data_IF_064347722174
#
_entry.id   IF_064347722174
#
_cell.length_a   1.000
_cell.length_b   1.000
_cell.length_c   1.000
_cell.angle_alpha   90.00
_cell.angle_beta   90.00
_cell.angle_gamma   90.00
#
_symmetry.space_group_name_H-M   'P 1'
#
loop_
_entity.id
_entity.type
_entity.pdbx_description
1 polymer ?
#
# COMPACT_ATOMS: atom_id res chain seq x y z
N UNK A 1 23.99 1.08 -4.13
CA UNK A 1 23.32 1.81 -3.23
C UNK A 1 22.50 1.30 -1.72
N UNK A 2 22.89 1.30 -0.68
CA UNK A 2 22.43 1.07 0.41
C UNK A 2 21.05 1.81 0.85
N UNK A 3 20.29 0.92 0.72
CA UNK A 3 18.91 0.99 1.47
C UNK A 3 19.22 1.62 2.74
N UNK A 4 18.59 2.87 2.74
CA UNK A 4 17.90 3.27 3.75
C UNK A 4 17.47 2.86 4.99
N UNK A 5 17.59 1.64 5.82
CA UNK A 5 16.71 0.73 6.55
C UNK A 5 16.13 1.62 7.30
N UNK A 6 14.83 1.76 7.32
CA UNK A 6 14.09 2.64 8.07
C UNK A 6 14.09 2.04 9.34
N UNK A 7 13.85 2.30 10.14
CA UNK A 7 13.79 1.49 11.64
C UNK A 7 12.58 1.78 12.17
N UNK A 8 11.58 0.66 12.87
CA UNK A 8 10.65 1.20 13.34
C UNK A 8 10.43 2.07 14.66
N UNK A 9 9.26 3.03 15.11
CA UNK A 9 9.72 3.75 16.48
C UNK A 9 7.77 3.66 16.40
N UNK A 10 7.63 3.21 18.13
CA UNK A 10 7.04 2.60 18.14
C UNK A 10 6.24 3.65 19.25
N UNK A 11 5.08 3.54 19.53
CA UNK A 11 4.11 4.72 20.25
C UNK A 11 4.60 4.26 21.80
N UNK A 12 4.49 5.40 23.03
CA UNK A 12 5.06 4.79 23.98
C UNK A 12 4.11 3.90 24.62
N UNK A 13 4.11 2.77 25.29
CA UNK A 13 3.92 1.50 26.61
C UNK A 13 3.19 0.25 25.10
N UNK A 14 3.96 0.61 24.26
CA UNK A 14 3.38 -0.72 23.08
C UNK A 14 5.12 -1.98 23.59
N UNK A 15 4.42 -2.67 23.83
CA UNK A 15 5.64 -3.78 23.92
C UNK A 15 6.45 -4.04 22.55
N UNK A 16 7.61 -3.58 22.36
CA UNK A 16 7.95 -3.49 21.51
C UNK A 16 9.03 -4.66 20.48
N UNK A 17 8.96 -6.11 21.52
CA UNK A 17 9.69 -7.12 21.06
C UNK A 17 8.28 -7.88 20.58
N UNK A 18 6.97 -7.98 20.94
CA UNK A 18 6.08 -8.44 20.30
C UNK A 18 5.17 -7.70 19.01
N UNK A 19 5.46 -6.36 18.98
CA UNK A 19 4.95 -5.48 17.93
C UNK A 19 6.53 -6.25 16.70
N UNK A 20 7.56 -5.73 17.20
CA UNK A 20 8.37 -6.42 16.08
C UNK A 20 8.51 -7.53 15.30
N UNK A 21 7.99 -8.50 15.83
CA UNK A 21 7.52 -10.25 15.68
C UNK A 21 6.63 -9.98 13.89
N UNK A 22 5.40 -9.31 14.97
CA UNK A 22 4.05 -8.84 14.11
C UNK A 22 4.88 -8.16 13.34
N UNK A 23 5.26 -7.27 12.99
CA UNK A 23 5.27 -5.96 11.96
C UNK A 23 6.46 -6.67 10.91
N UNK A 24 7.33 -7.25 11.54
CA UNK A 24 8.40 -8.69 10.57
C UNK A 24 7.60 -9.15 9.12
N UNK A 25 6.18 -9.93 9.84
CA UNK A 25 5.51 -10.57 9.03
C UNK A 25 4.66 -9.72 8.14
N UNK A 26 4.76 -8.30 8.01
CA UNK A 26 3.52 -7.27 7.48
C UNK A 26 4.30 -7.06 6.28
N UNK A 27 5.88 -6.24 6.27
CA UNK A 27 6.77 -5.65 5.61
C UNK A 27 6.97 -6.22 4.47
N UNK A 28 7.30 -5.73 3.62
CA UNK A 28 7.95 -6.05 2.16
C UNK A 28 8.66 -6.63 2.31
N UNK A 29 9.77 -6.18 2.72
CA UNK A 29 11.38 -6.78 2.95
C UNK A 29 11.27 -7.72 3.46
N UNK A 30 10.28 -8.92 4.28
CA UNK A 30 9.67 -10.28 4.72
C UNK A 30 8.80 -10.46 3.56
N UNK A 31 8.58 -9.96 2.27
CA UNK A 31 7.36 -10.78 1.68
C UNK A 31 6.02 -10.43 2.20
N UNK A 32 5.83 -9.17 2.79
CA UNK A 32 4.28 -8.67 2.98
C UNK A 32 3.93 -7.55 2.05
N UNK A 33 3.06 -7.04 2.55
CA UNK A 33 2.39 -5.77 1.26
C UNK A 33 2.73 -4.97 1.74
N UNK A 34 2.95 -4.54 3.29
CA UNK A 34 3.11 -2.95 3.74
C UNK A 34 4.51 -2.57 3.74
N UNK A 35 4.58 -1.33 3.83
CA UNK A 35 5.51 -0.40 3.78
C UNK A 35 5.60 0.45 5.05
N UNK A 36 6.90 0.01 5.82
CA UNK A 36 6.80 1.47 6.86
C UNK A 36 6.88 2.89 6.31
N UNK A 37 6.60 3.61 6.97
CA UNK A 37 6.59 4.89 6.42
C UNK A 37 8.21 5.90 6.66
N UNK A 38 8.99 6.52 6.11
CA UNK A 38 10.27 7.39 6.27
C UNK A 38 10.81 7.27 7.62
N UNK A 39 9.74 7.75 8.46
CA UNK A 39 9.60 8.67 9.70
C UNK A 39 9.43 6.98 10.69
N UNK A 40 8.99 5.90 10.27
CA UNK A 40 9.03 4.48 11.39
C UNK A 40 7.82 4.54 11.86
N UNK A 41 7.05 5.12 11.54
CA UNK A 41 5.76 5.91 13.09
C UNK A 41 4.54 5.33 12.38
N UNK A 42 4.43 5.03 11.18
CA UNK A 42 3.46 4.19 10.64
C UNK A 42 3.74 3.03 9.38
N UNK A 43 2.64 2.77 9.35
CA UNK A 43 2.47 1.47 8.34
C UNK A 43 1.39 1.51 6.56
N UNK A 44 1.65 1.69 5.51
CA UNK A 44 1.14 2.33 4.90
C UNK A 44 0.84 1.13 3.67
N UNK A 45 -0.01 0.89 2.88
CA UNK A 45 -0.35 0.03 1.75
C UNK A 45 -1.56 0.58 0.95
N UNK A 46 -1.77 0.20 -0.30
CA UNK A 46 -2.72 0.07 -1.35
C UNK A 46 -3.61 -0.97 -1.74
N UNK A 47 -4.84 -0.90 -1.43
CA UNK A 47 -5.72 -2.21 -1.63
C UNK A 47 -6.46 -1.72 -3.07
N UNK A 48 -6.46 -2.87 -3.78
CA UNK A 48 -7.18 -2.54 -5.22
C UNK A 48 -8.39 -3.89 -5.17
N UNK A 49 -9.55 -3.57 -6.33
CA UNK A 49 -10.59 -4.37 -6.39
C UNK A 49 -10.57 -4.02 -7.92
N UNK A 50 -11.70 -4.94 -8.01
CA UNK A 50 -11.96 -4.76 -9.23
C UNK A 50 -13.51 -3.61 -9.81
N UNK A 51 -14.04 -3.09 -8.25
CA UNK A 51 -15.19 -2.11 -8.49
C UNK A 51 -14.78 -1.06 -7.63
N UNK A 52 -15.68 0.01 -7.81
CA UNK A 52 -15.54 0.91 -6.57
C UNK A 52 -16.55 0.60 -5.23
N UNK A 53 -17.80 -0.48 -5.80
CA UNK A 53 -18.87 -1.33 -5.27
C UNK A 53 -17.85 -2.25 -4.05
N UNK A 54 -17.01 -2.87 -4.50
CA UNK A 54 -16.14 -3.74 -4.12
C UNK A 54 -15.47 -3.59 -3.42
N UNK A 55 -14.43 -1.88 -3.61
CA UNK A 55 -14.00 -1.54 -2.21
C UNK A 55 -14.25 -0.84 -1.87
N UNK A 56 -15.77 0.03 -1.67
CA UNK A 56 -16.50 0.04 -0.47
C UNK A 56 -17.02 -0.40 0.67
N UNK A 57 -17.29 -2.17 0.10
CA UNK A 57 -17.27 -3.00 0.90
C UNK A 57 -16.32 -3.54 1.64
N UNK A 58 -15.09 -3.55 1.10
CA UNK A 58 -13.97 -3.88 2.00
C UNK A 58 -13.81 -2.63 2.93
N UNK A 59 -13.73 -1.41 2.93
CA UNK A 59 -14.17 0.25 3.66
C UNK A 59 -15.07 -0.58 4.52
N UNK A 60 -16.42 -0.92 4.31
CA UNK A 60 -17.24 -0.95 5.64
C UNK A 60 -16.74 -1.91 6.18
N UNK A 61 -16.56 -3.00 6.05
CA UNK A 61 -16.01 -3.97 6.71
C UNK A 61 -14.57 -3.52 7.76
N UNK A 62 -14.10 -3.20 7.22
CA UNK A 62 -12.48 -2.42 8.11
C UNK A 62 -13.35 -1.21 8.86
N UNK A 63 -13.93 -0.76 8.56
CA UNK A 63 -14.64 0.24 9.49
C UNK A 63 -15.38 0.09 10.44
N UNK A 64 -15.77 -1.83 10.92
CA UNK A 64 -16.34 -1.87 11.91
C UNK A 64 -15.47 -2.38 12.93
N UNK A 65 -14.30 -3.00 12.40
CA UNK A 65 -13.27 -3.46 13.09
C UNK A 65 -12.40 -1.86 14.14
N UNK A 66 -12.25 -1.25 13.00
CA UNK A 66 -12.13 -0.14 13.62
C UNK A 66 -12.85 0.29 15.13
N UNK A 67 -14.23 0.49 14.80
CA UNK A 67 -15.25 0.66 16.01
C UNK A 67 -15.28 -0.43 17.12
N UNK A 68 -14.36 -1.18 16.83
CA UNK A 68 -14.38 -2.69 17.88
C UNK A 68 -12.92 -2.13 18.33
N UNK A 69 -11.72 -2.28 17.69
CA UNK A 69 -10.73 -1.81 18.56
C UNK A 69 -10.86 -0.49 18.96
N UNK A 70 -11.23 0.07 19.01
CA UNK A 70 -11.21 2.29 19.10
C UNK A 70 -10.22 2.23 18.56
N UNK A 71 -9.73 2.50 17.15
CA UNK A 71 -8.37 2.50 16.55
C UNK A 71 -9.13 3.06 14.96
N UNK A 72 -8.66 4.21 14.47
CA UNK A 72 -9.22 4.30 13.03
C UNK A 72 -7.86 5.00 11.97
N UNK A 73 -7.83 4.38 10.59
CA UNK A 73 -6.61 4.76 10.17
C UNK A 73 -7.00 6.45 9.39
N UNK A 74 -5.63 6.81 8.88
CA UNK A 74 -5.72 7.38 7.86
C UNK A 74 -6.09 6.88 6.31
N UNK A 75 -7.01 7.03 5.69
CA UNK A 75 -7.20 6.81 4.37
C UNK A 75 -7.95 7.40 3.39
N UNK A 76 -7.45 7.40 2.23
CA UNK A 76 -7.72 7.66 0.73
C UNK A 76 -8.34 6.91 -0.26
N UNK A 77 -9.43 6.92 -0.76
CA UNK A 77 -10.24 6.40 -1.84
C UNK A 77 -10.06 6.86 -3.50
N UNK A 78 -9.33 6.18 -4.20
CA UNK A 78 -9.85 6.40 -5.11
C UNK A 78 -10.81 5.62 -6.51
N UNK A 79 -11.79 5.92 -6.87
CA UNK A 79 -12.32 4.49 -7.33
C UNK A 79 -12.21 3.11 -6.80
N UNK A 80 -11.55 2.49 -7.25
CA UNK A 80 -11.55 0.58 -7.16
C UNK A 80 -10.16 0.54 -6.31
N UNK A 81 -9.54 1.58 -6.07
CA UNK A 81 -8.33 1.60 -4.89
C UNK A 81 -8.20 2.55 -3.79
N UNK A 82 -7.75 1.98 -2.61
CA UNK A 82 -8.04 2.76 -1.25
C UNK A 82 -6.81 2.31 -1.06
N UNK A 83 -6.41 3.55 -0.06
CA UNK A 83 -4.75 3.79 0.32
C UNK A 83 -5.07 3.97 2.12
N UNK A 84 -4.56 2.82 2.72
CA UNK A 84 -4.63 2.59 4.20
C UNK A 84 -3.09 2.88 4.45
N UNK A 85 -2.94 3.98 5.69
CA UNK A 85 -1.85 4.68 6.67
C UNK A 85 -2.63 3.78 8.33
N UNK A 86 -1.99 2.99 8.85
CA UNK A 86 -2.21 3.09 10.56
C UNK A 86 -0.93 3.74 10.96
N UNK A 87 -1.70 4.17 12.18
CA UNK A 87 -0.63 5.18 13.16
C UNK A 87 -1.38 5.04 14.16
N UNK A 88 -0.86 5.78 15.45
CA UNK A 88 -1.15 6.35 16.74
C UNK A 88 -0.83 7.15 16.63
N UNK A 89 -1.55 8.39 17.02
CA UNK A 89 -1.13 9.65 17.24
C UNK A 89 -1.03 9.95 18.41
N UNK A 90 -1.57 9.42 19.62
CA UNK A 90 -0.99 9.81 20.80
C UNK A 90 -0.75 8.34 21.99
N UNK A 91 0.38 8.45 22.22
CA UNK A 91 1.42 9.01 22.11
C UNK A 91 1.48 8.77 20.49
N UNK A 92 2.74 9.39 19.95
CA UNK A 92 2.69 9.68 18.70
C UNK A 92 3.83 7.93 18.36
N UNK A 93 3.46 7.22 17.41
CA UNK A 93 4.04 6.13 16.78
C UNK A 93 3.27 4.68 16.56
N UNK A 94 3.65 3.62 16.22
CA UNK A 94 3.41 2.57 15.88
C UNK A 94 3.28 1.40 17.31
N UNK A 95 1.53 1.41 17.18
CA UNK A 95 1.34 0.40 18.49
C UNK A 95 0.82 -1.13 17.88
N UNK A 96 0.84 -1.88 18.94
CA UNK A 96 -0.24 -3.76 18.67
C UNK A 96 -1.40 -3.31 17.95
N UNK A 97 -2.30 -2.14 18.06
CA UNK A 97 -3.31 -1.81 17.57
C UNK A 97 -3.25 -1.69 16.00
N UNK A 98 -1.95 -0.63 15.29
CA UNK A 98 -1.76 -0.17 13.89
C UNK A 98 -0.89 -1.92 13.24
N UNK A 99 -0.42 -2.93 13.79
CA UNK A 99 -0.24 -4.17 13.40
C UNK A 99 -1.38 -4.98 13.69
N UNK A 100 -2.10 -4.83 14.42
CA UNK A 100 -3.26 -5.91 14.68
C UNK A 100 -4.50 -5.91 13.11
N UNK A 101 -4.45 -4.25 12.50
CA UNK A 101 -5.88 -3.69 12.22
C UNK A 101 -5.06 -3.93 10.68
N UNK A 102 -3.98 -3.85 10.92
CA UNK A 102 -2.93 -4.12 9.46
C UNK A 102 -3.27 -5.48 8.77
N UNK A 103 -3.20 -6.19 9.60
CA UNK A 103 -3.61 -7.82 9.63
C UNK A 103 -4.95 -8.10 9.21
N UNK A 104 -5.61 -7.75 10.11
CA UNK A 104 -7.25 -7.66 9.37
C UNK A 104 -7.47 -7.38 8.11
N UNK A 105 -6.43 -5.86 8.18
CA UNK A 105 -7.07 -5.30 6.25
C UNK A 105 -6.94 -6.47 5.36
N UNK A 106 -5.42 -7.07 5.36
CA UNK A 106 -5.37 -8.12 4.35
C UNK A 106 -5.73 -9.68 4.59
N UNK A 107 -6.71 -10.12 5.29
CA UNK A 107 -7.28 -10.80 5.73
C UNK A 107 -9.09 -10.49 4.82
N UNK A 108 -9.60 -9.46 5.01
CA UNK A 108 -10.10 -8.89 4.98
C UNK A 108 -10.65 -8.78 3.25
N UNK A 109 -9.32 -8.07 2.96
CA UNK A 109 -9.45 -8.25 1.48
C UNK A 109 -9.04 -8.85 0.48
N UNK A 110 -8.87 -10.60 1.49
CA UNK A 110 -8.77 -11.82 0.98
C UNK A 110 -9.90 -12.13 0.51
N UNK A 111 -10.74 -11.84 1.69
CA UNK A 111 -11.93 -12.38 1.46
C UNK A 111 -13.07 -11.97 0.64
N UNK A 112 -12.92 -10.43 0.44
CA UNK A 112 -13.35 -9.55 -0.44
C UNK A 112 -13.20 -9.68 -1.94
N UNK A 113 -11.96 -10.36 -2.44
CA UNK A 113 -11.19 -10.64 -3.49
C UNK A 113 -10.88 -9.43 -4.01
N UNK A 114 -9.97 -8.62 -3.60
CA UNK A 114 -8.27 -8.58 -3.76
C UNK A 114 -7.81 -8.37 -4.95
N UNK A 115 -7.30 -7.52 -6.23
CA UNK A 115 -6.92 -8.02 -7.55
C UNK A 115 -5.78 -7.38 -7.28
N UNK A 116 -4.31 -8.57 -7.72
CA UNK A 116 -3.01 -8.03 -7.37
C UNK A 116 -2.89 -6.96 -8.32
N UNK A 117 -1.53 -6.04 -8.38
CA UNK A 117 -1.51 -5.37 -9.69
C UNK A 117 -0.83 -6.23 -10.66
N UNK A 118 -1.77 -6.07 -11.67
CA UNK A 118 -1.25 -6.63 -12.74
C UNK A 118 0.04 -5.78 -12.93
N UNK A 119 1.12 -6.60 -13.99
CA UNK A 119 2.56 -6.53 -13.65
C UNK A 119 2.46 -5.31 -15.04
N UNK A 120 2.65 -4.09 -15.08
CA UNK A 120 2.49 -3.09 -16.10
C UNK A 120 3.42 -3.74 -16.96
N UNK A 121 3.47 -4.47 -18.15
CA UNK A 121 4.31 -4.70 -19.23
C UNK A 121 4.74 -3.25 -19.50
N UNK A 122 6.01 -2.72 -20.13
CA UNK A 122 6.64 -2.05 -20.79
C UNK A 122 6.61 -1.84 -21.70
N UNK A 123 5.66 -2.68 -22.22
CA UNK A 123 5.77 -3.09 -23.77
C UNK A 123 4.74 -2.13 -24.70
N UNK A 124 4.11 -1.10 -24.22
CA UNK A 124 3.52 -0.35 -24.52
C UNK A 124 3.97 1.26 -24.77
N UNK A 125 5.48 1.36 -24.17
CA UNK A 125 6.51 2.65 -24.45
C UNK A 125 6.90 1.97 -25.57
N UNK A 126 7.37 0.79 -25.65
CA UNK A 126 8.34 0.53 -26.92
C UNK A 126 8.03 1.13 -28.40
N UNK A 127 6.32 1.02 -28.45
CA UNK A 127 5.44 1.23 -29.48
C UNK A 127 5.76 3.00 -29.82
N UNK A 128 5.75 3.10 -29.13
CA UNK A 128 5.42 4.71 -29.17
C UNK A 128 6.74 5.63 -29.63
N UNK A 129 7.95 4.54 -29.42
CA UNK A 129 9.20 5.12 -29.19
C UNK A 129 9.72 4.74 -30.72
N UNK A 130 9.29 3.18 -30.83
CA UNK A 130 8.95 3.05 -32.64
C UNK A 130 8.50 3.94 -33.42
N UNK A 131 7.15 4.30 -33.59
CA UNK A 131 6.48 5.45 -34.45
C UNK A 131 7.49 6.99 -34.47
N UNK A 132 8.12 6.69 -33.80
CA UNK A 132 9.15 8.25 -34.37
C UNK A 132 10.49 7.83 -35.04
N UNK A 133 10.76 6.62 -34.58
CA UNK A 133 12.31 6.66 -36.19
C UNK A 133 11.25 6.33 -37.29
N UNK A 134 10.38 6.31 -37.80
CA UNK A 134 10.09 5.35 -38.95
C UNK A 134 9.72 6.97 -39.70
N UNK A 135 9.06 8.02 -38.71
CA UNK A 135 9.17 9.39 -39.51
C UNK A 135 9.68 10.35 -39.88
N UNK A 136 11.20 9.91 -39.96
CA UNK A 136 12.73 10.55 -40.28
C UNK A 136 13.01 10.57 -41.82
N UNK A 137 12.61 10.45 -42.74
CA UNK A 137 12.61 10.57 -44.41
C UNK A 137 11.63 11.00 -45.38
N UNK A 138 10.76 11.91 -44.77
CA UNK A 138 9.33 12.23 -45.80
C UNK A 138 9.56 13.38 -46.39
N UNK A 139 10.49 14.37 -46.34
CA UNK A 139 10.62 15.53 -46.46
C UNK A 139 12.08 16.37 -47.18
N UNK A 140 12.68 15.13 -48.61
CA UNK A 140 13.62 15.99 -49.50
C UNK A 140 13.06 16.18 -50.88
N UNK A 141 13.04 17.31 -50.91
CA UNK A 141 12.16 17.54 -52.69
C UNK A 141 13.37 16.94 -53.55
N UNK A 142 12.81 16.13 -54.12
CA UNK A 142 14.10 15.58 -55.50
C UNK A 142 14.34 16.85 -56.14
N UNK A 143 15.34 17.35 -56.67
CA UNK A 143 15.60 18.34 -57.70
C UNK A 143 16.86 17.55 -58.53
#
# INVERSE_FOLDING_TARGET
MASLQVSPRFSKGTDEATALSSLQSLLSSEGGPWTLTSEGEALERSFKFKTFAKTWDFMTAVSLQCKIKNHHPEWSNVYNTTFIRWTTHNPKGLSTKDLELASLCDSIAKDFGEVEPEPVTCEIRNLADSATVSAGDCCTPKK
#
